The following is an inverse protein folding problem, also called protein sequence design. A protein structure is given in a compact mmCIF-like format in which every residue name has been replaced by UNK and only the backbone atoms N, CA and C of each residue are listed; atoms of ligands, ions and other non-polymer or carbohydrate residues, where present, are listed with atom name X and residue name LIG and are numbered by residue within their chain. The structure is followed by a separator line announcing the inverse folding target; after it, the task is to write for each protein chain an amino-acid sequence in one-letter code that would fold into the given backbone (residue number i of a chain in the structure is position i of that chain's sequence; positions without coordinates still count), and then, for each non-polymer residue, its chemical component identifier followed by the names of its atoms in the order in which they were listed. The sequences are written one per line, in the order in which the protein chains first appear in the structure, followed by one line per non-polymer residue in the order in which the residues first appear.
data_IF_146658699805
#
_entry.id   IF_146658699805
#
_cell.length_a   1.000
_cell.length_b   1.000
_cell.length_c   1.000
_cell.angle_alpha   90.00
_cell.angle_beta   90.00
_cell.angle_gamma   90.00
#
_symmetry.space_group_name_H-M   'P 1'
#
loop_
_entity.id
_entity.type
_entity.pdbx_description
1 polymer ?
#
# COMPACT_ATOMS: atom_id res chain seq x y z
N UNK A 1 2.55 6.78 -16.79
CA UNK A 1 0.81 7.01 -17.48
C UNK A 1 0.82 6.91 -15.84
N UNK A 2 -0.30 7.76 -15.86
CA UNK A 2 -0.91 7.62 -14.03
C UNK A 2 -1.38 5.96 -13.87
N UNK A 3 -1.88 5.97 -12.76
CA UNK A 3 -2.35 4.50 -12.37
C UNK A 3 -3.81 4.72 -12.34
N UNK A 4 -4.21 5.65 -11.58
CA UNK A 4 -5.57 5.76 -11.29
C UNK A 4 -5.49 7.70 -11.16
N UNK A 5 -6.67 8.40 -11.38
CA UNK A 5 -7.05 9.90 -11.06
C UNK A 5 -6.10 10.58 -9.76
N UNK A 6 -5.15 11.26 -9.94
CA UNK A 6 -4.83 12.21 -8.91
C UNK A 6 -5.66 12.43 -7.46
N UNK A 7 -7.26 12.76 -7.98
CA UNK A 7 -8.44 12.97 -7.14
C UNK A 7 -8.50 11.49 -5.87
N UNK A 8 -8.16 10.18 -6.66
CA UNK A 8 -8.26 9.30 -5.93
C UNK A 8 -6.86 9.06 -4.63
N UNK A 9 -5.91 9.66 -4.81
CA UNK A 9 -4.68 9.44 -4.69
C UNK A 9 -4.46 9.29 -3.25
N UNK A 10 -4.98 10.76 -2.38
CA UNK A 10 -5.04 10.54 -1.14
C UNK A 10 -5.80 9.14 -0.36
N UNK A 11 -7.26 9.24 -0.68
CA UNK A 11 -8.06 8.54 -0.66
C UNK A 11 -6.99 7.19 -0.13
N UNK A 12 -7.07 6.40 -1.65
CA UNK A 12 -6.09 5.19 -1.78
C UNK A 12 -5.11 5.07 -0.65
N UNK A 13 -4.11 5.87 -0.84
CA UNK A 13 -3.06 5.79 -0.38
C UNK A 13 -3.59 5.76 1.35
N UNK A 14 -4.44 6.90 2.10
CA UNK A 14 -4.92 6.65 3.62
C UNK A 14 -5.17 5.49 3.74
N UNK A 15 -6.81 4.52 3.39
CA UNK A 15 -7.28 4.14 3.62
C UNK A 15 -6.50 2.58 3.08
N UNK A 16 -5.76 2.43 2.32
CA UNK A 16 -4.82 1.32 2.29
C UNK A 16 -3.66 1.28 3.37
N UNK A 17 -3.26 1.97 3.55
CA UNK A 17 -2.65 2.48 5.38
C UNK A 17 -3.27 1.72 6.47
N UNK A 18 -4.65 2.57 6.39
CA UNK A 18 -5.39 2.01 7.67
C UNK A 18 -6.35 0.66 7.56
N UNK A 19 -6.45 0.18 6.63
CA UNK A 19 -6.85 -1.43 6.15
C UNK A 19 -5.68 -2.33 6.70
N UNK A 20 -4.47 -2.22 6.70
CA UNK A 20 -3.56 -3.21 7.14
C UNK A 20 -3.51 -2.89 8.46
N UNK A 21 -3.47 -1.37 9.47
CA UNK A 21 -3.46 -1.89 10.37
C UNK A 21 -4.69 -2.37 10.82
N UNK A 22 -5.89 -1.81 10.36
CA UNK A 22 -7.34 -2.43 10.74
C UNK A 22 -7.42 -3.98 11.02
N UNK A 23 -6.31 -4.57 9.73
CA UNK A 23 -6.99 -5.97 9.69
C UNK A 23 -5.69 -6.61 10.76
N UNK A 24 -4.79 -6.18 11.52
CA UNK A 24 -3.80 -6.69 12.48
C UNK A 24 -4.64 -6.54 13.88
N UNK A 25 -5.29 -5.31 14.06
CA UNK A 25 -6.21 -4.47 15.08
C UNK A 25 -7.29 -5.62 15.66
N UNK A 26 -8.06 -5.96 14.26
CA UNK A 26 -9.40 -6.74 14.23
C UNK A 26 -9.23 -8.42 14.29
N UNK A 27 -7.94 -8.83 13.86
CA UNK A 27 -7.50 -10.21 14.02
C UNK A 27 -6.24 -10.30 15.07
N UNK A 28 -5.95 -10.03 16.26
CA UNK A 28 -5.01 -9.96 16.91
C UNK A 28 -4.16 -11.35 16.51
N UNK A 29 -2.88 -11.16 16.30
CA UNK A 29 -2.33 -12.62 15.81
C UNK A 29 -2.11 -13.40 14.49
N UNK A 30 -2.59 -12.26 14.04
CA UNK A 30 -3.01 -12.96 12.41
C UNK A 30 -1.33 -12.77 11.89
N UNK A 31 -0.67 -13.79 11.02
CA UNK A 31 -0.24 -12.93 10.17
C UNK A 31 -0.23 -12.20 9.07
N UNK A 32 0.13 -10.45 9.62
CA UNK A 32 -0.58 -9.43 8.67
C UNK A 32 0.54 -9.36 7.02
N UNK A 33 1.78 -9.94 7.38
CA UNK A 33 2.59 -9.97 6.60
C UNK A 33 2.03 -11.03 5.05
N UNK A 34 1.25 -12.27 5.29
CA UNK A 34 0.53 -13.03 4.42
C UNK A 34 -0.71 -12.10 4.15
N UNK A 35 -1.57 -11.55 4.74
CA UNK A 35 -2.46 -10.79 4.60
C UNK A 35 -1.93 -9.61 3.44
N UNK A 36 -1.25 -8.99 3.81
CA UNK A 36 -0.59 -8.00 2.53
C UNK A 36 -0.34 -8.51 1.70
N UNK A 37 0.72 -9.89 1.28
CA UNK A 37 0.67 -9.71 0.07
C UNK A 37 -0.33 -10.78 -0.48
N UNK A 38 -1.35 -11.30 0.41
CA UNK A 38 -2.94 -11.89 -0.22
C UNK A 38 -3.58 -10.26 -0.86
N UNK A 39 -3.60 -9.49 -0.05
CA UNK A 39 -4.28 -7.99 -0.33
C UNK A 39 -4.05 -7.86 -1.94
N UNK A 40 -2.24 -7.57 -2.00
CA UNK A 40 -1.84 -7.27 -2.96
C UNK A 40 -1.56 -7.66 -4.89
N UNK A 41 -2.01 -9.02 -3.81
CA UNK A 41 -2.27 -10.05 -5.11
C UNK A 41 -3.89 -10.65 -5.52
N UNK A 42 -4.59 -9.69 -5.19
CA UNK A 42 -5.99 -9.53 -5.25
C UNK A 42 -6.41 -8.74 -6.41
N UNK A 43 -8.16 -9.48 -6.65
CA UNK A 43 -8.72 -8.82 -7.66
C UNK A 43 -8.76 -7.63 -7.06
N UNK A 44 -9.88 -7.00 -6.03
CA UNK A 44 -9.94 -6.52 -5.41
C UNK A 44 -8.65 -5.37 -5.16
N UNK A 45 -7.97 -5.53 -5.23
CA UNK A 45 -6.45 -4.59 -5.70
C UNK A 45 -6.40 -4.37 -6.75
N UNK A 46 -6.27 -5.28 -7.53
CA UNK A 46 -6.80 -5.13 -9.01
C UNK A 46 -7.16 -4.29 -9.53
N UNK A 47 -8.43 -3.97 -8.95
CA UNK A 47 -9.30 -2.89 -9.56
C UNK A 47 -8.97 -1.69 -9.23
N UNK A 48 -8.40 -1.30 -7.94
CA UNK A 48 -7.27 -0.16 -7.99
C UNK A 48 -7.23 0.56 -8.50
N UNK A 49 -5.84 -0.90 -8.49
CA UNK A 49 -4.83 -0.49 -9.62
C UNK A 49 -5.24 -0.05 -11.36
N UNK A 50 -6.66 -0.40 -11.71
CA UNK A 50 -7.83 0.09 -12.75
C UNK A 50 -8.04 1.44 -12.36
N UNK A 51 -7.78 2.11 -11.38
CA UNK A 51 -8.89 2.94 -10.74
C UNK A 51 -10.16 3.23 -10.59
N UNK A 52 -10.53 1.66 -10.45
CA UNK A 52 -12.15 1.85 -10.65
C UNK A 52 -12.94 2.24 -9.33
N UNK A 53 -13.90 3.50 -9.46
CA UNK A 53 -14.20 4.29 -8.38
C UNK A 53 -14.88 4.02 -7.15
N UNK A 54 -15.70 2.98 -7.69
CA UNK A 54 -16.31 2.16 -6.38
C UNK A 54 -15.53 1.79 -5.47
N UNK A 55 -14.59 0.95 -5.46
CA UNK A 55 -13.43 0.54 -4.98
C UNK A 55 -12.43 1.16 -4.55
N UNK A 56 -11.77 2.57 -5.23
CA UNK A 56 -11.05 3.03 -4.60
C UNK A 56 -11.70 4.42 -3.43
N UNK A 57 -12.69 4.22 -3.37
CA UNK A 57 -13.55 5.05 -2.40
C UNK A 57 -14.23 4.34 -1.47
N UNK A 58 -13.36 3.42 -1.09
CA UNK A 58 -13.79 2.78 0.06
C UNK A 58 -13.02 2.77 1.35
N UNK A 59 -13.58 3.31 2.26
CA UNK A 59 -13.03 3.23 3.71
C UNK A 59 -12.38 1.80 4.22
N UNK A 60 -11.09 1.97 4.70
CA UNK A 60 -10.78 0.40 5.16
C UNK A 60 -11.20 -0.67 5.70
N UNK A 61 -12.49 -0.03 5.94
CA UNK A 61 -13.38 -1.58 7.53
C UNK A 61 -14.27 -1.92 6.02
N UNK A 62 -14.98 -1.41 4.96
CA UNK A 62 -15.80 -1.80 3.79
C UNK A 62 -14.89 -2.79 2.79
N UNK A 63 -13.70 -1.68 2.76
CA UNK A 63 -12.53 -2.92 2.39
C UNK A 63 -12.16 -3.75 2.46
N UNK A 64 -11.76 -3.87 4.21
CA UNK A 64 -11.97 -5.05 4.37
C UNK A 64 -12.73 -6.18 4.29
N UNK A 65 -14.00 -5.63 4.32
CA UNK A 65 -15.22 -6.94 4.15
C UNK A 65 -15.34 -7.33 2.82
N UNK A 66 -15.14 -6.13 1.63
CA UNK A 66 -14.76 -6.27 0.36
C UNK A 66 -13.92 -7.43 0.10
N UNK A 67 -12.69 -7.22 0.72
CA UNK A 67 -11.71 -8.27 -0.06
C UNK A 67 -11.94 -9.75 1.20
N UNK A 68 -12.66 -9.28 2.14
CA UNK A 68 -12.43 -10.80 2.30
C UNK A 68 -13.99 -11.72 1.86
N UNK A 69 -15.40 -11.04 1.29
CA UNK A 69 -16.06 -11.74 0.73
C UNK A 69 -15.79 -11.79 -0.55
N UNK A 70 -15.02 -10.85 -1.27
CA UNK A 70 -14.53 -11.33 -2.84
C UNK A 70 -13.14 -12.37 -3.16
N UNK A 71 -12.33 -12.41 -2.12
CA UNK A 71 -11.29 -12.77 -2.25
C UNK A 71 -11.56 -14.34 -1.23
N UNK A 72 -12.54 -14.54 -0.57
CA UNK A 72 -12.22 -15.65 0.35
C UNK A 72 -11.14 -15.28 1.38
N UNK A 73 -10.14 -14.79 1.37
CA UNK A 73 -8.77 -14.91 1.99
C UNK A 73 -9.77 -15.38 3.92
N UNK A 74 -8.90 -16.14 4.11
CA UNK A 74 -8.68 -16.88 5.60
C UNK A 74 -7.53 -16.61 6.48
N UNK A 75 -7.82 -15.35 7.55
CA UNK A 75 -6.33 -15.29 8.26
C UNK A 75 -5.91 -15.47 8.82
N UNK A 76 -4.72 -16.10 8.62
CA UNK A 76 -3.73 -17.00 9.27
C UNK A 76 -3.35 -16.78 10.14
N UNK A 77 -2.82 -17.74 11.86
CA UNK A 77 -2.38 -17.03 12.74
C UNK A 77 -0.88 -17.04 11.83
N UNK A 78 -0.68 -16.02 13.09
CA UNK A 78 1.32 -15.45 12.59
C UNK A 78 1.83 -14.50 13.90
N UNK A 79 2.83 -13.71 13.39
CA UNK A 79 3.80 -13.22 14.53
C UNK A 79 2.99 -11.96 14.14
N UNK A 80 2.21 -11.22 15.34
CA UNK A 80 1.79 -9.53 15.06
C UNK A 80 2.99 -8.43 14.75
N UNK A 81 3.03 -8.02 13.87
CA UNK A 81 4.29 -6.85 13.41
C UNK A 81 4.20 -6.08 14.25
N UNK A 82 2.77 -5.33 14.84
CA UNK A 82 2.89 -4.21 15.88
C UNK A 82 3.22 -3.36 15.34
N UNK A 83 2.68 -2.15 16.03
CA UNK A 83 2.82 -0.53 15.97
C UNK A 83 2.31 -0.42 14.75
N UNK A 84 2.80 0.79 13.97
CA UNK A 84 2.63 1.94 13.04
C UNK A 84 2.97 1.21 11.48
N UNK A 85 4.01 0.07 12.00
CA UNK A 85 4.21 -0.41 10.18
C UNK A 85 3.93 -1.09 9.13
N UNK A 86 2.28 -1.66 9.65
CA UNK A 86 1.18 -2.23 8.74
C UNK A 86 0.90 -0.85 7.68
N UNK A 87 0.23 0.16 8.67
CA UNK A 87 0.07 1.70 8.57
C UNK A 87 1.07 2.14 6.93
N UNK A 88 2.10 2.13 7.75
CA UNK A 88 3.11 3.07 7.25
C UNK A 88 3.49 2.11 5.13
N UNK A 89 3.71 1.07 5.79
CA UNK A 89 3.61 -0.27 4.69
C UNK A 89 2.53 -0.05 3.26
N UNK A 90 1.01 -0.20 3.91
CA UNK A 90 -0.01 0.17 2.95
C UNK A 90 -0.33 1.39 2.42
N UNK A 91 0.40 2.75 3.13
CA UNK A 91 0.28 4.01 2.14
C UNK A 91 1.61 3.92 1.40
N UNK A 92 3.08 3.81 1.60
CA UNK A 92 4.10 3.26 0.97
C UNK A 92 3.62 2.63 -0.33
N UNK A 93 3.35 1.71 -0.21
CA UNK A 93 2.27 0.60 -1.47
C UNK A 93 1.76 1.57 -2.64
N UNK A 94 0.70 1.82 -1.86
CA UNK A 94 -0.18 2.67 -2.82
C UNK A 94 0.54 3.77 -3.34
N UNK A 95 1.13 4.60 -2.72
CA UNK A 95 2.13 5.63 -3.43
C UNK A 95 2.84 5.06 -4.70
N UNK A 96 3.46 4.81 -4.19
CA UNK A 96 4.59 3.62 -4.70
C UNK A 96 4.48 3.35 -5.94
N UNK A 97 3.09 2.51 -5.95
CA UNK A 97 2.12 2.43 -7.28
C UNK A 97 2.32 3.30 -8.27
N UNK A 98 1.35 4.05 -7.70
CA UNK A 98 0.78 5.44 -8.18
C UNK A 98 1.89 6.14 -9.00
N UNK A 99 3.21 6.50 -8.13
CA UNK A 99 4.55 7.46 -8.50
C UNK A 99 4.96 6.66 -9.65
N UNK A 100 5.12 5.23 -9.84
CA UNK A 100 6.42 4.70 -10.68
C UNK A 100 5.42 3.69 -11.73
N UNK A 101 3.79 4.01 -11.87
CA UNK A 101 3.00 3.68 -12.96
C UNK A 101 3.17 2.21 -12.99
N UNK A 102 3.39 1.10 -12.20
CA UNK A 102 3.59 -0.02 -12.12
C UNK A 102 2.00 -0.49 -11.07
N UNK A 103 1.66 -1.82 -11.31
CA UNK A 103 0.82 -2.56 -10.85
C UNK A 103 1.29 -2.83 -9.19
N UNK A 104 0.21 -3.30 -8.66
CA UNK A 104 0.47 -3.61 -6.90
C UNK A 104 0.93 -5.03 -6.58
N UNK A 105 0.87 -5.82 -7.73
CA UNK A 105 1.89 -7.11 -7.95
C UNK A 105 3.26 -7.02 -8.37
N UNK A 106 3.52 -6.03 -8.87
CA UNK A 106 4.81 -5.86 -9.73
C UNK A 106 5.81 -4.79 -8.57
N UNK A 107 4.90 -4.01 -7.51
CA UNK A 107 4.97 -3.40 -6.36
C UNK A 107 5.71 -4.53 -5.40
N UNK A 108 4.67 -5.61 -5.07
CA UNK A 108 5.23 -6.42 -3.95
C UNK A 108 6.38 -7.51 -4.47
N UNK A 109 6.56 -7.73 -6.00
CA UNK A 109 7.84 -8.33 -6.63
C UNK A 109 9.07 -7.84 -6.61
N UNK A 110 9.09 -6.52 -6.66
CA UNK A 110 10.37 -5.44 -5.81
C UNK A 110 10.52 -5.56 -5.05
N UNK A 111 9.80 -4.89 -3.80
CA UNK A 111 9.42 -4.67 -2.67
C UNK A 111 8.73 -5.83 -1.80
N UNK A 112 9.27 -7.18 -1.46
CA UNK A 112 8.25 -7.79 -1.08
C UNK A 112 8.44 -7.34 0.54
N UNK A 113 6.91 -8.41 0.98
CA UNK A 113 6.76 -7.26 2.56
C UNK A 113 7.18 -7.39 3.61
N UNK A 114 8.36 -8.33 3.68
CA UNK A 114 9.58 -9.18 4.67
C UNK A 114 10.38 -7.97 4.90
N UNK A 115 10.59 -7.53 3.31
CA UNK A 115 11.82 -6.68 3.60
C UNK A 115 11.32 -5.19 3.48
N UNK A 116 9.99 -4.73 3.28
CA UNK A 116 9.82 -3.80 3.64
C UNK A 116 9.06 -3.58 5.44
N UNK A 117 8.95 -4.77 6.43
CA UNK A 117 8.97 -4.15 7.66
C UNK A 117 10.51 -4.47 7.88
N UNK A 118 11.93 -4.81 7.67
CA UNK A 118 12.64 -4.89 7.85
C UNK A 118 12.96 -3.55 7.66
N UNK A 119 13.06 -2.90 6.57
CA UNK A 119 13.36 -1.75 6.39
C UNK A 119 12.79 -0.50 7.03
N UNK A 120 11.48 -0.75 7.46
CA UNK A 120 10.78 0.07 8.23
C UNK A 120 11.47 1.38 9.48
N UNK A 121 12.13 0.50 10.21
CA UNK A 121 12.92 1.24 11.63
C UNK A 121 13.47 2.69 10.48
N UNK A 122 14.46 2.32 9.61
CA UNK A 122 15.28 3.22 9.21
C UNK A 122 14.43 4.19 7.75
N UNK A 123 13.28 3.99 7.38
CA UNK A 123 12.58 4.10 6.28
C UNK A 123 11.26 5.19 7.04
N UNK A 124 10.16 5.43 8.12
CA UNK A 124 9.37 5.34 8.87
C UNK A 124 9.05 7.16 9.08
N UNK A 125 11.34 7.40 9.33
CA UNK A 125 11.11 8.57 10.27
C UNK A 125 11.29 9.64 8.87
N UNK A 126 11.24 9.37 7.65
CA UNK A 126 11.30 9.90 6.59
C UNK A 126 10.12 9.95 6.01
N UNK A 127 9.76 11.40 5.47
CA UNK A 127 8.50 11.91 4.51
C UNK A 127 8.20 10.67 3.47
N UNK A 128 7.07 10.21 3.46
CA UNK A 128 6.25 9.33 2.60
C UNK A 128 6.44 9.61 1.08
N UNK A 129 6.56 10.73 0.77
CA UNK A 129 7.31 11.03 -0.92
C UNK A 129 8.91 10.78 -1.04
N UNK A 130 9.39 11.31 -0.19
CA UNK A 130 10.99 11.08 0.11
C UNK A 130 11.33 9.50 0.24
N UNK A 131 10.41 9.13 1.28
CA UNK A 131 10.54 7.46 0.97
C UNK A 131 10.58 6.57 0.22
N UNK A 132 9.32 7.00 -1.01
CA UNK A 132 9.07 6.18 -2.11
C UNK A 132 10.27 6.48 -3.24
N UNK A 133 10.49 8.19 -3.44
CA UNK A 133 11.31 8.43 -4.26
C UNK A 133 12.74 7.69 -4.30
N UNK A 134 13.61 7.69 -2.85
CA UNK A 134 14.56 7.13 -2.37
C UNK A 134 14.59 5.40 -2.85
N UNK A 135 13.79 4.81 -2.58
CA UNK A 135 13.69 3.43 -2.81
C UNK A 135 13.56 3.03 -3.60
N UNK A 136 12.60 3.79 -4.66
CA UNK A 136 12.46 3.61 -6.41
C UNK A 136 13.71 3.99 -6.89
N UNK A 137 14.53 5.13 -6.60
CA UNK A 137 16.04 4.89 -7.56
C UNK A 137 17.09 3.98 -6.58
N UNK A 138 16.94 3.47 -5.64
CA UNK A 138 17.61 2.10 -5.47
C UNK A 138 16.97 0.96 -6.15
N UNK A 139 15.60 1.03 -6.32
CA UNK A 139 15.62 -0.10 -7.14
C UNK A 139 15.60 0.05 -9.17
N UNK A 140 16.38 1.22 -9.27
CA UNK A 140 16.98 1.77 -10.49
C UNK A 140 15.27 2.25 -11.67
N UNK A 141 14.22 2.27 -11.10
CA UNK A 141 12.99 3.28 -11.06
C UNK A 141 13.41 4.60 -11.68
N UNK A 142 13.44 5.31 -12.46
CA UNK A 142 13.59 6.85 -12.94
C UNK A 142 12.42 7.40 -11.84
N UNK A 143 12.62 8.37 -11.45
CA UNK A 143 11.45 9.06 -11.20
C UNK A 143 10.40 9.80 -12.49
N UNK A 144 9.60 9.83 -12.38
CA UNK A 144 8.47 10.65 -13.41
C UNK A 144 9.12 11.90 -13.53
N UNK A 145 8.99 12.43 -14.93
CA UNK A 145 9.61 13.63 -15.21
C UNK A 145 8.52 15.01 -14.61
N UNK A 146 7.29 14.47 -14.10
CA UNK A 146 6.71 15.70 -13.79
C UNK A 146 6.07 15.18 -12.14
N UNK A 147 7.40 14.56 -11.17
CA UNK A 147 7.35 15.12 -9.91
C UNK A 147 7.57 16.23 -9.29
N UNK A 148 8.63 17.48 -9.98
CA UNK A 148 8.89 18.61 -9.70
C UNK A 148 7.90 19.26 -9.35
N UNK A 149 6.40 19.38 -9.34
CA UNK A 149 5.48 20.05 -8.47
C UNK A 149 5.06 19.59 -7.02
N UNK A 150 5.28 18.05 -6.66
CA UNK A 150 4.23 17.33 -5.46
C UNK A 150 4.97 17.57 -4.15
N UNK A 151 6.03 18.66 -4.56
CA UNK A 151 7.13 18.60 -3.15
C UNK A 151 6.54 19.56 -2.58
N UNK A 152 5.68 19.96 -1.42
CA UNK A 152 5.88 20.35 0.30
C UNK A 152 4.68 20.93 0.39
N UNK A 153 3.34 20.86 -0.20
CA UNK A 153 2.15 21.72 0.36
C UNK A 153 1.07 21.18 0.14
N UNK A 154 0.42 20.19 -0.49
CA UNK A 154 -0.59 19.80 -0.83
C UNK A 154 -0.56 18.16 -0.52
N UNK A 155 -0.12 17.79 0.28
CA UNK A 155 -0.44 16.06 1.05
C UNK A 155 -0.49 15.90 2.32
#
# INVERSE_FOLDING_TARGET
MEVFSKSYLEEVVENQGKLFEYAEEHWPGMDVADFIEAYMKSHTRAMIDKGQPYVCTMDAENLFEYFLEYEKYEPKPGKAAGGFAPNWIGQFYALFQWVYGISSKEVLKLLPTEFMFAAYPGAHDLDLYLAVHKVGEQCGLKAPENSGGLGRKDI
#
